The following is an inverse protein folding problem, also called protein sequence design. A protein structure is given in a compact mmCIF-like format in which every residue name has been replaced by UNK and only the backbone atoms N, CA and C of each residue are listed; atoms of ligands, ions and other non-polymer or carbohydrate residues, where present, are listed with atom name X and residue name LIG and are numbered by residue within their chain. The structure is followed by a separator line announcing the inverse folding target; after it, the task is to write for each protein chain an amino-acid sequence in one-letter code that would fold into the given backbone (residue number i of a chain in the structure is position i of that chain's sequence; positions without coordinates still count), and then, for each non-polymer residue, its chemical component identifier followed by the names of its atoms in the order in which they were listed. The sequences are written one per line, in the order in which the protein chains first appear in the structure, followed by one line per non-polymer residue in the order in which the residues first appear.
data_IF_842819208504
#
_entry.id   IF_842819208504
#
_cell.length_a   1.000
_cell.length_b   1.000
_cell.length_c   1.000
_cell.angle_alpha   90.00
_cell.angle_beta   90.00
_cell.angle_gamma   90.00
#
_symmetry.space_group_name_H-M   'P 1'
#
loop_
_entity.id
_entity.type
_entity.pdbx_description
1 polymer ?
#
# COMPACT_ATOMS: atom_id res chain seq x y z
N UNK A 1 -7.71 -2.66 -22.44
CA UNK A 1 -6.48 -3.55 -22.58
C UNK A 1 -7.56 -4.67 -21.94
N UNK A 2 -7.74 -5.67 -22.90
CA UNK A 2 -8.11 -7.08 -22.22
C UNK A 2 -6.71 -8.17 -21.56
N UNK A 3 -6.69 -8.27 -20.23
CA UNK A 3 -5.65 -9.39 -19.91
C UNK A 3 -6.31 -10.85 -20.29
N UNK A 4 -5.27 -11.62 -21.14
CA UNK A 4 -5.15 -13.06 -21.34
C UNK A 4 -5.35 -13.38 -19.87
N UNK A 5 -6.50 -14.00 -19.47
CA UNK A 5 -5.68 -15.32 -18.04
C UNK A 5 -4.86 -16.19 -18.99
N UNK A 6 -3.86 -16.30 -18.62
CA UNK A 6 -3.62 -17.79 -18.77
C UNK A 6 -3.44 -18.73 -17.76
N UNK A 7 -3.77 -19.78 -17.71
CA UNK A 7 -4.10 -20.79 -16.42
C UNK A 7 -2.56 -20.76 -15.99
N UNK A 8 -1.31 -20.44 -16.10
CA UNK A 8 -0.34 -20.36 -15.58
C UNK A 8 -0.03 -19.54 -15.15
N UNK A 9 -0.63 -18.34 -15.15
CA UNK A 9 -0.03 -17.09 -14.24
C UNK A 9 -0.93 -17.21 -12.82
N UNK A 10 -1.15 -18.00 -12.08
CA UNK A 10 -2.07 -18.59 -10.91
C UNK A 10 -0.34 -19.07 -10.07
N UNK A 11 -0.65 -17.97 -9.00
CA UNK A 11 0.06 -18.00 -7.71
C UNK A 11 -0.69 -18.52 -6.55
N UNK A 12 -0.49 -18.94 -5.71
CA UNK A 12 -0.52 -19.40 -4.27
C UNK A 12 0.11 -18.60 -3.86
N UNK A 13 -0.02 -18.34 -2.15
CA UNK A 13 0.11 -17.68 -1.29
C UNK A 13 1.86 -17.93 -0.85
N UNK A 14 1.93 -19.48 -1.03
CA UNK A 14 3.66 -20.01 -1.03
C UNK A 14 4.39 -18.83 -1.81
N UNK A 15 3.74 -18.86 -3.08
CA UNK A 15 4.89 -18.28 -4.38
C UNK A 15 4.99 -16.95 -4.60
N UNK A 16 3.59 -16.01 -4.00
CA UNK A 16 3.65 -14.93 -3.76
C UNK A 16 4.58 -14.47 -2.84
N UNK A 17 4.71 -15.25 -1.25
CA UNK A 17 5.47 -14.87 -0.45
C UNK A 17 7.19 -14.91 -0.43
N UNK A 18 7.29 -16.03 -1.63
CA UNK A 18 8.51 -16.22 -2.02
C UNK A 18 9.40 -15.04 -2.92
N UNK A 19 8.23 -14.66 -3.49
CA UNK A 19 8.54 -13.54 -4.90
C UNK A 19 8.49 -12.22 -4.20
N UNK A 20 7.77 -11.95 -3.26
CA UNK A 20 8.01 -10.94 -2.76
C UNK A 20 8.97 -10.50 -1.06
N UNK A 21 9.27 -11.50 -0.38
CA UNK A 21 10.34 -12.21 0.06
C UNK A 21 9.77 -11.82 1.82
N UNK A 22 8.16 -12.30 2.17
CA UNK A 22 7.02 -12.34 2.77
C UNK A 22 6.79 -13.28 3.06
N UNK A 23 6.26 -13.42 4.64
CA UNK A 23 5.72 -14.41 5.32
C UNK A 23 4.69 -14.84 4.96
N UNK A 24 4.01 -16.13 4.66
CA UNK A 24 3.24 -16.59 3.36
C UNK A 24 1.79 -16.17 4.21
N UNK A 25 1.71 -16.54 5.29
CA UNK A 25 0.45 -15.44 6.41
C UNK A 25 0.17 -14.21 6.11
N UNK A 26 1.38 -13.60 5.79
CA UNK A 26 0.97 -11.78 5.01
C UNK A 26 0.01 -11.87 4.23
N UNK A 27 0.31 -13.00 3.53
CA UNK A 27 -0.17 -13.32 2.14
C UNK A 27 -1.48 -13.19 2.23
N UNK A 28 -2.23 -14.21 3.30
CA UNK A 28 -3.18 -14.89 3.87
C UNK A 28 -4.10 -13.35 4.41
N UNK A 29 -3.69 -12.77 4.96
CA UNK A 29 -4.12 -11.07 5.77
C UNK A 29 -4.43 -10.86 4.74
N UNK A 30 -3.58 -10.58 3.68
CA UNK A 30 -4.11 -9.12 2.21
C UNK A 30 -5.18 -9.80 1.52
N UNK A 31 -5.77 -11.42 1.23
CA UNK A 31 -6.85 -11.57 0.92
C UNK A 31 -7.84 -11.59 1.89
N UNK A 32 -7.75 -11.37 3.12
CA UNK A 32 -8.41 -11.94 4.09
C UNK A 32 -9.17 -10.21 5.06
N UNK A 33 -8.17 -9.36 4.89
CA UNK A 33 -8.48 -8.10 5.50
C UNK A 33 -7.89 -6.74 4.29
N UNK A 34 -6.87 -7.32 3.90
CA UNK A 34 -6.40 -6.42 2.68
C UNK A 34 -5.01 -5.66 3.16
N UNK A 35 -4.56 -4.87 2.87
CA UNK A 35 -3.47 -3.94 3.59
C UNK A 35 -3.57 -2.39 2.83
N UNK A 36 -3.80 -1.88 3.94
CA UNK A 36 -3.94 -0.19 3.34
C UNK A 36 -5.74 0.22 3.01
N UNK A 37 -6.21 -0.65 3.15
CA UNK A 37 -7.83 -0.16 2.49
C UNK A 37 -7.73 -0.97 1.49
N UNK A 38 -6.61 -1.74 0.59
CA UNK A 38 -6.86 -2.05 -0.60
C UNK A 38 -6.62 -4.14 -0.43
N UNK A 39 -7.64 -4.65 -1.33
CA UNK A 39 -7.59 -6.30 -1.10
C UNK A 39 -7.10 -6.79 -1.95
N UNK A 40 -6.19 -7.91 -1.26
CA UNK A 40 -5.71 -8.73 -3.04
C UNK A 40 -6.69 -9.11 -3.32
N UNK A 41 -6.85 -9.38 -4.24
CA UNK A 41 -7.75 -9.84 -5.68
C UNK A 41 -7.44 -11.99 -5.38
N UNK A 42 -8.62 -12.69 -5.36
CA UNK A 42 -7.98 -14.29 -5.51
C UNK A 42 -9.27 -15.03 -5.67
N UNK A 43 -9.13 -15.76 -6.31
CA UNK A 43 -10.02 -16.89 -6.91
C UNK A 43 -9.90 -18.76 -5.84
N UNK A 44 -10.70 -18.96 -5.71
CA UNK A 44 -10.56 -20.63 -5.10
C UNK A 44 -10.78 -21.31 -6.15
N UNK A 45 -9.84 -22.51 -6.70
CA UNK A 45 -9.67 -23.56 -7.22
C UNK A 45 -9.62 -24.87 -6.26
N UNK A 46 -10.38 -25.70 -6.42
CA UNK A 46 -10.17 -26.94 -5.92
C UNK A 46 -10.00 -26.69 -4.16
N UNK A 47 -10.02 -25.59 -3.38
CA UNK A 47 -10.61 -25.61 -2.01
C UNK A 47 -9.24 -24.84 -1.84
N UNK A 48 -7.94 -24.56 -2.64
CA UNK A 48 -6.97 -23.39 -2.54
C UNK A 48 -7.22 -21.97 -2.93
N UNK A 49 -6.64 -21.14 -2.27
CA UNK A 49 -6.98 -19.91 -2.90
C UNK A 49 -5.34 -19.52 -3.83
N UNK A 50 -5.72 -18.59 -4.71
CA UNK A 50 -4.93 -18.70 -5.63
C UNK A 50 -5.37 -16.90 -6.11
N UNK A 51 -3.75 -15.68 -6.51
CA UNK A 51 -3.96 -14.75 -6.89
C UNK A 51 -3.18 -15.00 -8.03
N UNK A 52 -3.67 -14.02 -9.15
CA UNK A 52 -3.11 -13.39 -10.38
C UNK A 52 -2.06 -12.80 -10.28
N UNK A 53 -0.93 -12.67 -11.40
CA UNK A 53 0.41 -11.61 -11.54
C UNK A 53 -0.47 -10.58 -11.25
N UNK A 54 -1.28 -10.24 -12.77
CA UNK A 54 -1.64 -8.81 -12.80
C UNK A 54 -2.16 -8.38 -11.89
N UNK A 55 -2.90 -9.18 -10.87
CA UNK A 55 -3.60 -8.37 -9.64
C UNK A 55 -2.99 -7.91 -8.72
N UNK A 56 -2.04 -9.17 -8.10
CA UNK A 56 -0.90 -8.80 -7.58
C UNK A 56 -0.32 -7.46 -7.64
N UNK A 57 0.49 -6.80 -8.72
CA UNK A 57 0.67 -6.22 -9.84
C UNK A 57 -0.22 -4.91 -9.29
N UNK A 58 -1.01 -4.73 -9.27
CA UNK A 58 -2.18 -3.98 -9.06
C UNK A 58 -2.52 -3.30 -7.74
N UNK A 59 -2.29 -4.50 -7.00
CA UNK A 59 -2.70 -4.33 -5.65
C UNK A 59 -1.36 -3.86 -5.41
N UNK A 60 -0.01 -4.12 -5.66
CA UNK A 60 0.81 -2.89 -4.90
C UNK A 60 1.45 -1.84 -5.16
N UNK A 61 0.39 -1.58 -6.81
CA UNK A 61 0.72 -0.23 -7.05
C UNK A 61 -0.16 0.38 -6.55
N UNK A 62 -1.16 0.63 -5.60
CA UNK A 62 -2.01 1.11 -4.93
C UNK A 62 -1.69 1.12 -3.13
N UNK A 63 -1.24 -0.04 -3.23
CA UNK A 63 -0.57 -0.11 -1.56
C UNK A 63 1.08 1.35 -1.75
N UNK A 64 1.39 1.14 -2.74
CA UNK A 64 2.33 2.24 -2.65
C UNK A 64 1.77 3.78 -2.82
N UNK A 65 0.79 3.77 -3.75
CA UNK A 65 0.08 5.01 -4.30
C UNK A 65 -0.40 5.71 -2.66
N UNK A 66 -0.98 4.96 -1.97
CA UNK A 66 -1.47 5.38 -0.79
C UNK A 66 -0.65 5.46 0.16
N UNK A 67 0.67 5.19 0.16
CA UNK A 67 1.77 5.64 1.22
C UNK A 67 2.43 6.79 0.73
N UNK A 68 2.98 7.09 -0.50
CA UNK A 68 3.12 8.46 -1.18
C UNK A 68 2.19 9.36 -0.93
N UNK A 69 0.64 8.98 -0.91
CA UNK A 69 0.16 10.16 -0.47
C UNK A 69 -0.36 10.59 0.91
N UNK A 70 -0.02 9.42 1.91
CA UNK A 70 0.24 9.58 3.14
C UNK A 70 0.99 10.24 3.72
N UNK A 71 1.99 9.83 2.83
CA UNK A 71 3.69 10.92 3.04
C UNK A 71 3.85 12.10 2.73
N UNK A 72 3.15 12.73 1.84
CA UNK A 72 3.11 14.07 0.94
C UNK A 72 1.86 14.49 2.05
N UNK A 73 0.99 14.26 2.45
CA UNK A 73 -0.28 15.03 3.63
C UNK A 73 1.09 14.96 4.59
N UNK A 74 1.72 14.56 5.80
CA UNK A 74 1.96 14.60 6.49
C UNK A 74 3.35 15.76 6.30
N UNK A 75 4.21 15.20 5.49
CA UNK A 75 5.22 16.21 4.87
C UNK A 75 4.57 17.76 4.93
N UNK A 76 3.38 17.93 4.49
CA UNK A 76 2.75 19.19 4.35
C UNK A 76 2.42 19.46 5.60
N UNK A 77 1.71 18.71 6.53
CA UNK A 77 0.94 19.27 7.83
C UNK A 77 2.31 19.69 8.75
N UNK A 78 3.66 19.23 8.27
CA UNK A 78 4.92 19.10 9.26
C UNK A 78 5.66 20.63 8.51
N UNK A 79 5.58 20.74 7.79
CA UNK A 79 5.92 21.89 6.91
C UNK A 79 4.99 23.56 7.39
N UNK A 80 3.31 23.10 7.86
CA UNK A 80 2.92 24.04 8.16
C UNK A 80 2.80 24.60 9.52
N UNK A 81 3.26 23.38 10.64
CA UNK A 81 3.42 23.23 11.49
C UNK A 81 4.55 23.92 11.79
N UNK A 82 5.30 23.74 10.83
CA UNK A 82 6.92 24.87 11.08
C UNK A 82 6.94 26.07 10.94
N UNK A 83 5.55 26.08 9.78
CA UNK A 83 6.11 27.86 9.68
C UNK A 83 5.09 28.50 10.46
N UNK A 84 3.68 27.76 10.71
CA UNK A 84 2.93 28.48 11.58
C UNK A 84 3.47 29.30 13.24
N UNK A 85 4.84 28.01 13.20
CA UNK A 85 5.93 28.23 14.34
C UNK A 85 6.69 29.37 14.10
N UNK A 86 7.19 29.62 12.79
CA UNK A 86 8.07 30.81 12.55
C UNK A 86 6.87 31.58 12.05
N UNK A 87 5.87 31.93 11.78
CA UNK A 87 5.13 33.37 12.05
C UNK A 87 4.77 34.00 13.73
N UNK A 88 4.40 32.46 14.03
CA UNK A 88 4.31 33.09 15.74
C UNK A 88 5.43 33.79 16.12
N UNK A 89 7.02 33.32 15.86
CA UNK A 89 7.86 34.41 16.16
C UNK A 89 8.17 35.57 15.94
N UNK A 90 7.86 35.65 14.58
CA UNK A 90 7.89 37.06 13.84
C UNK A 90 7.00 38.33 14.70
N UNK A 91 6.38 37.80 15.41
CA UNK A 91 5.28 39.18 16.46
C UNK A 91 6.10 39.57 17.31
N UNK A 92 7.05 38.76 18.17
CA UNK A 92 7.82 39.76 19.56
C UNK A 92 8.73 40.33 19.30
N UNK A 93 8.62 41.46 18.79
CA UNK A 93 9.06 42.51 18.47
C UNK A 93 8.88 44.42 19.47
N UNK A 94 9.05 44.04 21.09
CA UNK A 94 9.05 44.73 22.03
C UNK A 94 9.53 43.82 23.35
N UNK A 95 10.63 44.27 23.40
CA UNK A 95 11.15 43.67 24.62
C UNK A 95 11.77 45.20 24.38
N UNK A 96 11.44 46.15 25.45
CA UNK A 96 11.40 47.55 26.25
C UNK A 96 12.96 48.18 24.95
#
# INVERSE_FOLDING_TARGET
MSARFTRDDRLSAAQVARKLDVHPMTVVRWWRSGLRGHLLRSIKVGGRRFTFENWLEDFLRHVHESESDRSRRRSSELGAATAALLARCKGGSKCQ
#
